data_IF_685532529341
#
_entry.id   IF_685532529341
#
_cell.length_a   1.000
_cell.length_b   1.000
_cell.length_c   1.000
_cell.angle_alpha   90.00
_cell.angle_beta   90.00
_cell.angle_gamma   90.00
#
_symmetry.space_group_name_H-M   'P 1'
#
loop_
_entity.id
_entity.type
_entity.pdbx_description
1 polymer ?
#
# COMPACT_ATOMS: atom_id res chain seq x y z
N UNK A 1 8.63 -22.17 -8.38
CA UNK A 1 8.91 -20.70 -7.63
C UNK A 1 7.21 -20.52 -7.52
N UNK A 2 6.98 -19.63 -6.46
CA UNK A 2 5.67 -19.01 -6.35
C UNK A 2 5.75 -17.53 -7.19
N UNK A 3 4.51 -18.03 -7.58
CA UNK A 3 3.85 -16.48 -8.76
C UNK A 3 2.81 -15.91 -8.17
N UNK A 4 2.31 -16.97 -6.95
CA UNK A 4 1.13 -15.79 -6.26
C UNK A 4 1.35 -14.69 -5.74
N UNK A 5 2.40 -14.26 -5.33
CA UNK A 5 2.05 -12.49 -5.16
C UNK A 5 2.36 -11.22 -6.23
N UNK A 6 3.04 -12.09 -7.41
CA UNK A 6 2.57 -11.25 -8.77
C UNK A 6 1.10 -11.40 -9.41
N UNK A 7 0.51 -12.84 -8.77
CA UNK A 7 -1.09 -12.39 -9.75
C UNK A 7 -1.86 -12.03 -8.78
N UNK A 8 -1.44 -11.64 -7.41
CA UNK A 8 -2.27 -11.01 -6.56
C UNK A 8 -2.06 -9.33 -7.11
N UNK A 9 -1.04 -8.97 -7.37
CA UNK A 9 -0.53 -7.54 -7.41
C UNK A 9 -1.41 -7.19 -9.12
N UNK A 10 -1.30 -8.16 -9.93
CA UNK A 10 -1.92 -7.92 -11.17
C UNK A 10 -3.70 -7.85 -11.10
N UNK A 11 -4.05 -8.57 -10.21
CA UNK A 11 -5.53 -8.20 -9.89
C UNK A 11 -5.81 -7.45 -9.23
N UNK A 12 -5.00 -6.71 -8.20
CA UNK A 12 -5.04 -5.51 -7.78
C UNK A 12 -5.03 -4.55 -8.59
N UNK A 13 -4.24 -4.47 -9.41
CA UNK A 13 -3.60 -3.48 -10.38
C UNK A 13 -5.14 -3.42 -11.48
N UNK A 14 -5.10 -4.24 -11.66
CA UNK A 14 -6.39 -4.51 -12.97
C UNK A 14 -7.89 -3.97 -12.16
N UNK A 15 -7.99 -4.24 -11.09
CA UNK A 15 -9.31 -3.65 -10.29
C UNK A 15 -9.18 -2.37 -10.13
N UNK A 16 -8.26 -1.58 -9.88
CA UNK A 16 -7.80 -0.47 -9.48
C UNK A 16 -8.23 0.67 -11.15
N UNK A 17 -7.38 -0.27 -12.25
CA UNK A 17 -7.89 0.21 -13.46
C UNK A 17 -8.89 0.69 -13.60
N UNK A 18 -9.92 -1.09 -13.50
CA UNK A 18 -11.41 -1.05 -13.46
C UNK A 18 -12.10 0.23 -12.94
N UNK A 19 -11.98 0.47 -11.76
CA UNK A 19 -12.32 1.80 -10.65
C UNK A 19 -11.98 3.48 -11.52
N UNK A 20 -11.30 3.46 -12.56
CA UNK A 20 -10.92 4.12 -12.80
C UNK A 20 -9.94 5.35 -12.30
N UNK A 21 -8.94 4.30 -11.86
CA UNK A 21 -7.92 4.89 -10.84
C UNK A 21 -6.82 5.15 -12.35
N UNK A 22 -5.60 6.04 -12.30
CA UNK A 22 -4.02 5.72 -12.91
C UNK A 22 -3.13 5.51 -11.99
N UNK A 23 -3.02 4.45 -12.26
CA UNK A 23 -2.21 3.64 -11.25
C UNK A 23 -0.65 3.18 -11.70
N UNK A 24 0.15 3.67 -10.66
CA UNK A 24 1.71 4.00 -11.24
C UNK A 24 2.65 2.92 -10.01
N UNK A 25 3.83 2.50 -10.46
CA UNK A 25 4.32 2.08 -8.73
C UNK A 25 5.48 2.99 -8.80
N UNK A 26 5.16 3.09 -7.68
CA UNK A 26 6.58 4.46 -6.91
C UNK A 26 7.36 4.42 -6.13
N UNK A 27 8.32 5.29 -6.28
CA UNK A 27 9.38 5.37 -5.45
C UNK A 27 9.16 6.53 -4.72
N UNK A 28 9.05 6.35 -3.21
CA UNK A 28 8.86 7.69 -2.73
C UNK A 28 10.43 8.20 -2.03
N UNK A 29 10.80 9.61 -2.21
CA UNK A 29 11.71 10.18 -2.03
C UNK A 29 11.65 9.97 -0.68
N UNK A 30 12.91 9.54 0.25
CA UNK A 30 12.99 10.11 1.65
C UNK A 30 14.18 10.57 2.01
N UNK A 31 14.23 11.61 3.44
CA UNK A 31 15.52 11.85 3.88
C UNK A 31 16.12 11.73 5.13
N UNK A 32 17.12 11.79 5.12
CA UNK A 32 17.58 10.60 6.42
C UNK A 32 19.00 11.68 7.58
N UNK A 33 18.18 12.70 7.91
CA UNK A 33 19.27 13.43 8.90
C UNK A 33 19.64 12.89 10.33
N UNK A 34 19.19 11.53 10.51
CA UNK A 34 20.05 10.93 11.93
C UNK A 34 21.55 10.83 12.05
N UNK A 35 22.81 10.63 10.76
CA UNK A 35 23.68 10.90 11.16
C UNK A 35 24.22 12.03 11.13
N UNK A 36 23.67 13.46 11.35
CA UNK A 36 24.17 14.74 11.15
C UNK A 36 24.47 14.91 9.30
N UNK A 37 24.43 14.32 8.77
CA UNK A 37 23.81 14.52 7.12
C UNK A 37 22.78 14.64 6.63
N UNK A 38 22.74 14.85 5.56
CA UNK A 38 21.56 14.85 4.81
C UNK A 38 21.48 13.43 4.03
N UNK A 39 20.87 12.16 4.28
CA UNK A 39 21.18 11.26 3.14
C UNK A 39 19.67 11.16 2.12
N UNK A 40 19.80 11.19 1.34
CA UNK A 40 19.08 10.77 0.03
C UNK A 40 18.79 8.92 0.19
N UNK A 41 17.24 8.52 -0.49
CA UNK A 41 16.88 7.48 -0.45
C UNK A 41 15.83 7.69 -0.96
N UNK A 42 15.17 6.30 -1.22
CA UNK A 42 13.82 6.21 -2.00
C UNK A 42 13.16 4.63 -1.34
N UNK A 43 11.67 4.84 -0.97
CA UNK A 43 10.90 3.55 -0.65
C UNK A 43 10.20 3.43 -1.51
N UNK A 44 9.93 1.93 -1.96
CA UNK A 44 9.32 1.83 -2.60
C UNK A 44 7.46 1.08 -2.22
N UNK A 45 6.53 1.94 -3.06
CA UNK A 45 5.11 1.49 -2.80
C UNK A 45 4.63 0.64 -3.75
N UNK A 46 3.77 -0.29 -3.65
CA UNK A 46 3.51 -1.51 -5.04
C UNK A 46 2.49 -0.43 -5.88
N UNK A 47 1.58 0.28 -5.38
CA UNK A 47 0.67 1.17 -6.18
C UNK A 47 0.61 2.07 -5.77
N UNK A 48 0.29 3.28 -6.58
CA UNK A 48 0.19 4.87 -6.11
C UNK A 48 -1.22 4.90 -7.14
N UNK A 49 -2.35 5.41 -6.61
CA UNK A 49 -3.39 5.37 -7.42
C UNK A 49 -4.33 6.98 -7.44
N UNK A 50 -4.31 6.99 -8.49
CA UNK A 50 -4.99 8.76 -8.64
C UNK A 50 -5.72 8.58 -9.02
N UNK A 51 -7.15 9.70 -9.09
CA UNK A 51 -8.19 10.12 -9.28
C UNK A 51 -8.74 10.68 -8.83
N UNK A 52 -9.32 12.21 -9.87
CA UNK A 52 -9.32 13.50 -9.46
C UNK A 52 -8.63 14.30 -8.74
N UNK A 53 -9.02 14.62 -7.41
CA UNK A 53 -7.31 15.15 -6.58
C UNK A 53 -7.54 14.22 -5.40
N UNK A 54 -7.94 13.03 -5.65
CA UNK A 54 -7.50 12.01 -4.48
C UNK A 54 -5.98 10.80 -4.85
N UNK A 55 -5.49 10.61 -4.24
CA UNK A 55 -4.29 10.18 -4.35
C UNK A 55 -3.95 9.13 -3.08
N UNK A 56 -3.80 7.43 -3.65
CA UNK A 56 -4.42 6.61 -2.16
C UNK A 56 -2.58 5.98 -2.76
N UNK A 57 -2.07 5.70 -1.64
CA UNK A 57 -0.53 4.59 -1.77
C UNK A 57 -1.01 3.70 -0.83
N UNK A 58 -0.75 2.33 -1.64
CA UNK A 58 -0.83 1.25 -1.68
C UNK A 58 -0.16 -0.12 -1.62
N UNK A 59 0.40 -1.15 -0.38
CA UNK A 59 1.02 -2.16 -0.09
C UNK A 59 0.01 -3.02 -0.09
N UNK A 60 0.54 -4.10 -1.17
CA UNK A 60 0.20 -5.27 -0.95
C UNK A 60 1.51 -6.54 -0.53
N UNK A 61 0.83 -7.84 0.39
CA UNK A 61 1.29 -8.70 0.52
C UNK A 61 0.29 -9.63 1.06
N UNK A 62 0.98 -10.86 0.40
CA UNK A 62 0.25 -12.30 0.13
C UNK A 62 -0.27 -12.76 2.00
N UNK A 63 1.19 -12.99 3.00
CA UNK A 63 0.95 -13.09 3.87
C UNK A 63 1.85 -12.52 5.26
N UNK A 64 1.73 -12.00 6.07
CA UNK A 64 2.12 -11.80 7.43
C UNK A 64 2.65 -12.50 8.38
N UNK A 65 3.35 -13.37 8.02
CA UNK A 65 3.38 -14.39 9.05
C UNK A 65 4.10 -13.79 11.08
N UNK A 66 4.94 -12.97 10.58
CA UNK A 66 4.93 -12.00 12.40
C UNK A 66 4.89 -10.53 12.04
N UNK A 67 5.45 -10.03 12.88
CA UNK A 67 5.45 -8.86 13.28
C UNK A 67 6.02 -7.72 12.42
N UNK A 68 7.46 -8.70 12.68
CA UNK A 68 8.83 -8.05 11.65
C UNK A 68 8.22 -7.94 10.06
N UNK A 69 7.51 -9.00 9.21
CA UNK A 69 7.00 -8.58 8.46
C UNK A 69 5.88 -7.29 8.22
N UNK A 70 5.28 -7.76 9.22
CA UNK A 70 4.71 -6.42 9.20
C UNK A 70 4.88 -5.12 9.31
N UNK A 71 6.34 -4.87 9.92
CA UNK A 71 6.80 -3.67 10.15
C UNK A 71 7.11 -3.26 8.50
N UNK A 72 7.72 -4.03 8.12
CA UNK A 72 8.60 -4.10 6.62
C UNK A 72 7.40 -3.49 5.76
N UNK A 73 6.22 -4.11 5.62
CA UNK A 73 5.14 -3.98 4.90
C UNK A 73 4.77 -2.50 4.88
N UNK A 74 4.43 -1.89 6.25
CA UNK A 74 4.12 -0.75 6.70
C UNK A 74 5.09 0.75 6.95
N UNK A 75 6.42 0.38 6.27
CA UNK A 75 7.37 0.85 6.42
C UNK A 75 7.11 2.18 5.81
N UNK A 76 7.17 1.93 4.09
CA UNK A 76 6.50 2.81 3.38
C UNK A 76 5.65 3.54 3.68
N UNK A 77 4.83 3.00 4.23
CA UNK A 77 3.00 4.01 3.88
C UNK A 77 3.37 5.03 5.45
N UNK A 78 4.09 4.35 6.14
CA UNK A 78 4.35 5.28 7.34
C UNK A 78 4.79 6.68 7.13
N UNK A 79 5.76 6.38 6.30
CA UNK A 79 6.57 7.55 5.78
C UNK A 79 5.88 8.53 4.78
N UNK A 80 5.04 8.17 4.22
CA UNK A 80 4.31 9.14 3.63
C UNK A 80 2.93 10.12 4.96
N UNK A 81 2.96 10.96 4.20
CA UNK A 81 2.20 12.68 5.12
C UNK A 81 0.81 12.02 5.15
N UNK A 82 0.09 12.33 6.19
CA UNK A 82 -1.38 12.02 6.52
C UNK A 82 -2.21 12.80 5.66
N UNK A 83 -1.99 13.27 4.75
CA UNK A 83 -3.09 13.74 4.25
C UNK A 83 -3.58 13.06 2.76
N UNK A 84 -2.73 11.78 2.80
CA UNK A 84 -2.76 11.21 1.90
C UNK A 84 -3.75 9.11 2.48
N UNK A 85 -4.30 8.96 1.92
CA UNK A 85 -4.86 7.77 1.80
C UNK A 85 -4.12 6.41 2.22
N UNK A 86 -4.03 6.14 3.13
CA UNK A 86 -2.64 4.43 2.81
C UNK A 86 -3.60 3.22 3.21
N UNK A 87 -3.13 2.62 2.46
CA UNK A 87 -3.54 1.08 2.46
C UNK A 87 -2.81 -0.49 2.53
N UNK A 88 -2.77 -1.18 3.30
CA UNK A 88 -1.91 -2.20 2.96
C UNK A 88 -3.17 -3.54 2.98
N UNK A 89 -3.12 -3.86 1.79
CA UNK A 89 -3.59 -5.30 1.00
C UNK A 89 -3.27 -6.54 1.41
N UNK A 90 -4.27 -7.67 1.93
CA UNK A 90 -3.28 -8.78 2.47
C UNK A 90 -4.51 -9.40 1.71
N UNK A 91 -4.36 -11.08 1.45
CA UNK A 91 -4.61 -12.29 0.89
C UNK A 91 -5.33 -12.79 2.46
N UNK A 92 -4.97 -12.85 3.24
CA UNK A 92 -5.38 -13.87 4.17
C UNK A 92 -5.82 -13.17 5.49
N UNK A 93 -5.06 -11.78 5.64
CA UNK A 93 -5.82 -10.67 6.96
C UNK A 93 -6.31 -9.48 6.53
N UNK A 94 -6.49 -9.08 7.62
CA UNK A 94 -6.91 -7.84 7.28
C UNK A 94 -8.68 -7.34 7.37
N UNK A 95 -8.58 -6.38 8.56
CA UNK A 95 -10.35 -6.69 9.26
C UNK A 95 -10.96 -5.35 8.69
N UNK A 96 -10.58 -4.35 7.77
CA UNK A 96 -11.31 -3.43 7.34
C UNK A 96 -10.96 -2.23 8.32
N UNK A 97 -9.92 -2.11 9.43
CA UNK A 97 -9.96 -0.88 10.31
C UNK A 97 -8.63 -0.11 9.77
N UNK A 98 -8.73 0.91 10.56
CA UNK A 98 -7.48 1.67 10.43
C UNK A 98 -6.68 1.34 12.12
N UNK A 99 -5.21 1.71 11.31
CA UNK A 99 -4.23 1.26 12.71
C UNK A 99 -4.27 2.41 13.05
N UNK A 100 -3.53 2.41 14.42
CA UNK A 100 -2.82 4.06 14.82
C UNK A 100 -2.31 4.83 13.64
N UNK A 101 -1.61 4.65 12.82
CA UNK A 101 -0.65 5.36 11.95
C UNK A 101 -1.96 5.65 10.93
N UNK A 102 -3.13 5.67 11.01
CA UNK A 102 -3.97 5.81 10.10
C UNK A 102 -3.79 4.90 8.75
N UNK A 103 -3.14 3.88 8.88
CA UNK A 103 -3.41 3.07 7.51
C UNK A 103 -4.80 2.06 7.72
N UNK A 104 -5.07 1.47 6.28
CA UNK A 104 -6.39 1.34 6.32
C UNK A 104 -5.95 -0.35 6.46
N UNK A 105 -6.21 -1.99 6.81
CA UNK A 105 -5.96 -3.19 7.06
C UNK A 105 -7.05 -3.52 6.31
N UNK A 106 -6.77 -3.82 4.30
CA UNK A 106 -8.11 -4.69 4.06
C UNK A 106 -7.25 -5.39 3.35
N UNK A 107 -8.54 -6.58 3.32
CA UNK A 107 -8.10 -7.89 2.54
C UNK A 107 -9.10 -7.97 1.18
N UNK A 108 -7.82 -8.64 0.50
CA UNK A 108 -8.48 -8.37 -0.76
C UNK A 108 -9.41 -9.07 -1.50
N UNK A 109 -10.18 -10.00 -0.87
CA UNK A 109 -11.21 -10.19 -1.17
C UNK A 109 -12.52 -9.19 -0.62
N UNK A 110 -12.32 -8.84 0.23
CA UNK A 110 -13.17 -7.38 0.67
C UNK A 110 -13.22 -5.84 -0.37
N UNK A 111 -11.40 -5.83 -0.57
CA UNK A 111 -11.34 -5.07 -1.56
C UNK A 111 -12.02 -5.13 -2.74
N UNK A 112 -11.81 -6.76 -3.29
CA UNK A 112 -12.32 -6.92 -4.94
C UNK A 112 -13.97 -6.73 -5.09
N UNK A 113 -14.24 -7.11 -3.54
CA UNK A 113 -15.96 -7.11 -3.45
C UNK A 113 -16.70 -6.02 -3.79
N UNK A 114 -16.09 -5.48 -2.75
CA UNK A 114 -16.40 -3.95 -2.58
C UNK A 114 -16.33 -2.59 -2.97
N UNK A 115 -16.65 -2.27 -4.24
CA UNK A 115 -16.18 -1.23 -5.03
C UNK A 115 -15.91 -0.12 -4.26
N UNK A 116 -16.33 -0.23 -3.34
CA UNK A 116 -16.65 1.19 -2.25
C UNK A 116 -15.32 1.00 -1.19
N UNK A 117 -15.08 -0.07 -1.40
CA UNK A 117 -13.84 -0.24 -0.20
C UNK A 117 -12.71 0.90 0.18
N UNK A 118 -12.50 1.33 -0.90
CA UNK A 118 -10.82 2.32 -0.94
C UNK A 118 -11.88 3.63 -0.69
N UNK A 119 -13.44 4.16 -0.72
CA UNK A 119 -13.84 4.90 -0.80
C UNK A 119 -13.85 5.97 0.93
#
# INVERSE_FOLDING_TARGET
KDQEPHYMENVIYNELLYRGYHVSVGAIPVFDHSSGKTQRGSLEVDFIAEKFDETIYIQSALYIPDDEKMEQELRPLRKIGNSFKKVLITKYEGNGAYDEDGILHLNLFDFLLNEKSLD
#
